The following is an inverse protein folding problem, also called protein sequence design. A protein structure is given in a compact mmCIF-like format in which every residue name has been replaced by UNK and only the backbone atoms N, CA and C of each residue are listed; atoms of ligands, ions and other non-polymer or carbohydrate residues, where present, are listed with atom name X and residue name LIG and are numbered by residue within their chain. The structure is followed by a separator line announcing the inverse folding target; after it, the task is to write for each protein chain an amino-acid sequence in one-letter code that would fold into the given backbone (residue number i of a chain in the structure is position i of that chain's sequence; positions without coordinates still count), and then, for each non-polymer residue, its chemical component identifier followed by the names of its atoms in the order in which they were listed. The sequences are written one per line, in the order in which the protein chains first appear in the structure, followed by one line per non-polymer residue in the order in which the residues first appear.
data_IF_783767413209
#
_entry.id   IF_783767413209
#
_cell.length_a   1.000
_cell.length_b   1.000
_cell.length_c   1.000
_cell.angle_alpha   90.00
_cell.angle_beta   90.00
_cell.angle_gamma   90.00
#
_symmetry.space_group_name_H-M   'P 1'
#
loop_
_entity.id
_entity.type
_entity.pdbx_description
1 polymer ?
#
# COMPACT_ATOMS: atom_id res chain seq x y z
N UNK A 1 56.96 -7.40 -19.81
CA UNK A 1 55.46 -8.09 -19.86
C UNK A 1 56.38 -9.67 -19.20
N UNK A 2 55.19 -9.52 -18.12
CA UNK A 2 55.43 -11.00 -17.47
C UNK A 2 53.82 -11.96 -17.54
N UNK A 3 54.26 -13.06 -17.73
CA UNK A 3 53.48 -14.32 -18.07
C UNK A 3 52.43 -14.34 -17.73
N UNK A 4 51.00 -14.75 -18.57
CA UNK A 4 49.53 -14.62 -17.98
C UNK A 4 49.30 -15.80 -16.97
N UNK A 5 50.15 -16.65 -16.61
CA UNK A 5 49.84 -17.72 -15.38
C UNK A 5 50.00 -17.88 -14.76
N UNK A 6 50.67 -16.65 -13.86
CA UNK A 6 50.38 -16.32 -12.36
C UNK A 6 49.19 -15.96 -11.38
N UNK A 7 48.29 -15.33 -12.37
CA UNK A 7 46.97 -14.72 -11.97
C UNK A 7 46.00 -15.35 -11.18
N UNK A 8 45.82 -16.48 -12.03
CA UNK A 8 44.69 -17.40 -11.54
C UNK A 8 44.85 -18.66 -10.02
N UNK A 9 46.31 -18.34 -9.54
CA UNK A 9 46.04 -19.06 -8.45
C UNK A 9 45.94 -18.06 -6.85
N UNK A 10 45.61 -17.18 -6.82
CA UNK A 10 45.96 -16.84 -5.31
C UNK A 10 44.00 -16.56 -5.55
N UNK A 11 43.13 -16.62 -6.52
CA UNK A 11 41.79 -16.13 -6.14
C UNK A 11 41.00 -17.66 -6.34
N UNK A 12 41.80 -19.02 -6.08
CA UNK A 12 41.15 -19.93 -6.10
C UNK A 12 41.62 -20.58 -4.34
N UNK A 13 42.49 -20.06 -3.77
CA UNK A 13 43.02 -19.94 -2.66
C UNK A 13 42.05 -19.51 -1.52
N UNK A 14 41.37 -18.32 -2.03
CA UNK A 14 40.31 -17.94 -0.52
C UNK A 14 39.09 -18.49 -1.10
N UNK A 15 38.61 -19.36 -1.54
CA UNK A 15 37.06 -19.55 -1.56
C UNK A 15 37.08 -21.10 -1.13
N UNK A 16 38.12 -21.82 -0.99
CA UNK A 16 38.16 -23.16 -0.70
C UNK A 16 38.09 -23.14 1.36
N UNK A 17 38.94 -22.30 2.12
CA UNK A 17 38.70 -21.90 3.40
C UNK A 17 37.04 -21.66 3.64
N UNK A 18 36.36 -21.19 3.31
CA UNK A 18 35.09 -20.62 3.47
C UNK A 18 33.71 -21.44 3.24
N UNK A 19 34.36 -22.48 2.65
CA UNK A 19 32.86 -24.83 2.43
C UNK A 19 33.57 -25.29 3.81
N UNK A 20 35.06 -25.08 4.02
CA UNK A 20 35.79 -26.19 4.99
C UNK A 20 34.89 -25.87 6.53
N UNK A 21 34.63 -24.40 6.48
CA UNK A 21 34.33 -23.64 7.54
C UNK A 21 32.33 -24.19 8.26
N UNK A 22 32.02 -23.91 6.91
CA UNK A 22 30.99 -24.57 6.97
C UNK A 22 30.15 -26.02 6.85
N UNK A 23 31.19 -26.78 6.66
CA UNK A 23 31.07 -28.59 6.85
C UNK A 23 31.52 -28.86 8.31
N UNK A 24 32.37 -28.49 8.90
CA UNK A 24 32.32 -28.64 10.38
C UNK A 24 31.28 -28.28 11.50
N UNK A 25 30.10 -27.29 11.09
CA UNK A 25 29.48 -27.34 12.17
C UNK A 25 28.41 -28.01 12.14
N UNK A 26 28.40 -29.12 11.05
CA UNK A 26 26.97 -30.24 10.84
C UNK A 26 27.54 -31.60 11.53
N UNK A 27 28.30 -31.60 11.81
CA UNK A 27 28.55 -32.93 12.60
C UNK A 27 29.20 -33.04 13.89
N UNK A 28 28.60 -32.20 14.77
CA UNK A 28 29.23 -32.20 16.03
C UNK A 28 27.94 -31.92 17.18
N UNK A 29 26.48 -32.69 17.02
CA UNK A 29 25.99 -33.30 17.46
C UNK A 29 25.60 -34.91 16.75
N UNK A 30 25.87 -35.72 17.11
CA UNK A 30 25.81 -37.16 17.54
C UNK A 30 26.63 -37.65 18.39
N UNK A 31 26.16 -38.71 18.95
CA UNK A 31 26.27 -39.52 19.94
C UNK A 31 25.90 -38.70 21.25
N UNK A 32 24.50 -39.37 21.95
CA UNK A 32 24.21 -40.15 22.94
C UNK A 32 24.70 -40.31 24.21
N UNK A 33 24.71 -40.32 25.24
CA UNK A 33 23.75 -41.80 26.13
C UNK A 33 22.55 -41.24 27.10
N UNK A 34 21.74 -42.40 27.12
CA UNK A 34 21.35 -42.41 28.10
C UNK A 34 21.46 -42.80 29.49
N UNK A 35 20.97 -41.65 30.72
CA UNK A 35 21.43 -42.83 31.87
C UNK A 35 20.41 -42.54 32.75
N UNK A 36 19.41 -43.37 33.29
CA UNK A 36 18.18 -43.15 34.24
C UNK A 36 18.47 -43.28 35.11
N UNK A 37 18.87 -42.31 36.83
CA UNK A 37 18.78 -42.51 38.00
C UNK A 37 17.71 -41.52 38.71
N UNK A 38 17.19 -42.63 39.63
CA UNK A 38 15.94 -41.45 39.75
C UNK A 38 16.12 -40.80 41.05
N UNK A 39 15.43 -39.58 41.75
CA UNK A 39 15.88 -38.84 42.61
C UNK A 39 14.56 -38.36 42.78
N UNK A 40 13.69 -38.72 43.97
CA UNK A 40 12.39 -38.18 44.36
C UNK A 40 12.68 -37.47 45.68
N UNK A 41 12.59 -36.31 45.50
CA UNK A 41 11.61 -35.74 47.30
C UNK A 41 11.00 -34.33 46.67
N UNK A 42 10.00 -34.02 46.70
CA UNK A 42 9.31 -32.86 46.60
C UNK A 42 9.69 -31.31 47.56
N UNK A 43 9.09 -30.85 47.10
CA UNK A 43 8.80 -29.46 47.67
C UNK A 43 8.25 -27.72 46.65
N UNK A 44 7.25 -27.31 45.83
CA UNK A 44 6.82 -25.95 45.68
C UNK A 44 7.31 -24.85 45.04
N UNK A 45 7.77 -24.58 43.73
CA UNK A 45 7.21 -23.77 43.01
C UNK A 45 6.58 -23.45 42.02
N UNK A 46 5.29 -23.37 41.92
CA UNK A 46 4.88 -23.11 40.26
C UNK A 46 5.58 -22.61 39.10
N UNK A 47 5.94 -22.66 38.82
CA UNK A 47 6.49 -22.11 37.18
C UNK A 47 5.43 -20.55 37.06
N UNK A 48 6.07 -20.07 36.66
CA UNK A 48 5.51 -18.43 36.33
C UNK A 48 4.97 -19.41 35.17
N UNK A 49 3.41 -18.83 34.21
CA UNK A 49 2.82 -18.84 33.16
C UNK A 49 3.79 -18.74 32.37
N UNK A 50 3.97 -19.82 31.66
CA UNK A 50 4.41 -20.02 30.39
C UNK A 50 3.94 -18.92 29.30
N UNK A 51 4.66 -17.79 29.24
CA UNK A 51 4.57 -16.71 28.20
C UNK A 51 4.29 -17.77 26.44
N UNK A 52 2.68 -17.83 26.54
CA UNK A 52 2.45 -19.24 25.18
C UNK A 52 3.00 -18.11 24.03
N UNK A 53 3.40 -19.35 23.12
CA UNK A 53 4.04 -18.76 22.17
C UNK A 53 3.28 -17.68 21.09
N UNK A 54 3.63 -16.31 20.94
CA UNK A 54 3.04 -15.80 19.66
C UNK A 54 2.26 -16.88 18.67
N UNK A 55 1.09 -17.46 18.64
CA UNK A 55 0.74 -18.06 17.47
C UNK A 55 1.38 -17.37 16.17
N UNK A 56 1.66 -18.27 15.22
CA UNK A 56 2.29 -18.48 14.30
C UNK A 56 1.50 -18.87 13.18
N UNK A 57 0.60 -17.18 12.69
CA UNK A 57 0.15 -17.62 11.42
C UNK A 57 0.35 -19.09 10.46
N UNK A 58 -0.24 -19.59 9.96
CA UNK A 58 -0.29 -21.05 8.98
C UNK A 58 0.31 -19.92 7.46
N UNK A 59 1.08 -20.65 6.71
CA UNK A 59 1.18 -19.71 5.54
C UNK A 59 -0.15 -20.02 4.94
N UNK A 60 -1.15 -20.95 4.69
CA UNK A 60 -2.79 -20.86 4.66
C UNK A 60 -3.29 -19.93 4.77
N UNK A 61 -3.23 -19.50 5.84
CA UNK A 61 -4.21 -18.40 6.83
C UNK A 61 -3.46 -17.15 6.33
N UNK A 62 -2.27 -16.90 6.28
CA UNK A 62 -1.64 -15.70 5.47
C UNK A 62 -2.60 -15.34 4.04
N UNK A 63 -2.49 -16.31 3.34
CA UNK A 63 -2.98 -16.37 2.08
C UNK A 63 -4.09 -16.26 2.37
N UNK A 64 -5.24 -16.28 2.47
CA UNK A 64 -6.81 -16.73 2.54
C UNK A 64 -7.07 -15.04 3.07
N UNK A 65 -6.16 -14.22 4.30
CA UNK A 65 -6.27 -13.16 4.95
C UNK A 65 -6.17 -12.44 4.09
N UNK A 66 -4.96 -12.42 3.22
CA UNK A 66 -4.27 -11.29 2.11
C UNK A 66 -5.65 -11.03 0.91
N UNK A 67 -6.19 -12.55 0.31
CA UNK A 67 -7.28 -12.35 -0.56
C UNK A 67 -8.26 -11.58 0.02
N UNK A 68 -8.74 -12.39 1.15
CA UNK A 68 -9.85 -11.33 1.79
C UNK A 68 -9.78 -9.93 1.86
N UNK A 69 -8.47 -9.14 1.98
CA UNK A 69 -8.27 -7.97 2.28
C UNK A 69 -8.24 -6.87 0.79
N UNK A 70 -7.84 -8.07 -0.17
CA UNK A 70 -7.33 -7.81 -1.84
C UNK A 70 -9.24 -7.63 -1.74
N UNK A 71 -9.97 -8.11 -1.73
CA UNK A 71 -11.16 -8.37 -1.98
C UNK A 71 -12.12 -6.96 -1.89
N UNK A 72 -11.72 -7.15 -0.89
CA UNK A 72 -12.25 -6.01 -0.16
C UNK A 72 -11.39 -4.27 -0.53
N UNK A 73 -10.39 -4.41 -0.65
CA UNK A 73 -9.96 -2.94 -1.39
C UNK A 73 -10.60 -3.15 -2.70
N UNK A 74 -10.67 -4.17 -3.62
CA UNK A 74 -11.06 -3.90 -5.21
C UNK A 74 -12.26 -3.91 -5.04
N UNK A 75 -13.54 -3.95 -3.90
CA UNK A 75 -14.87 -3.59 -3.83
C UNK A 75 -15.15 -1.99 -3.78
N UNK A 76 -14.39 -1.67 -3.10
CA UNK A 76 -14.33 -0.20 -2.58
C UNK A 76 -13.84 0.34 -3.85
N UNK A 77 -12.44 0.19 -4.37
CA UNK A 77 -12.38 0.75 -5.81
C UNK A 77 -13.21 0.88 -6.51
N UNK A 78 -13.72 -0.33 -6.58
CA UNK A 78 -14.99 -0.36 -7.64
C UNK A 78 -16.13 0.68 -7.59
N UNK A 79 -16.72 1.12 -6.40
CA UNK A 79 -17.67 2.00 -5.92
C UNK A 79 -16.72 3.11 -6.13
N UNK A 80 -15.74 3.79 -5.73
CA UNK A 80 -15.03 4.56 -5.51
C UNK A 80 -14.52 5.51 -7.31
N UNK A 81 -14.37 4.24 -7.82
CA UNK A 81 -14.12 4.73 -9.28
C UNK A 81 -15.02 5.35 -10.41
N UNK A 82 -15.50 5.09 -10.27
CA UNK A 82 -17.19 5.94 -10.95
C UNK A 82 -17.03 7.43 -10.71
N UNK A 83 -17.05 8.03 -9.26
CA UNK A 83 -17.06 9.30 -8.68
C UNK A 83 -15.34 9.89 -9.17
N UNK A 84 -14.39 9.34 -10.27
CA UNK A 84 -13.16 9.85 -10.98
C UNK A 84 -12.59 10.69 -10.07
N UNK A 85 -12.13 9.55 -8.69
CA UNK A 85 -10.95 9.77 -7.71
C UNK A 85 -9.33 10.37 -8.50
N UNK A 86 -9.23 9.85 -9.71
CA UNK A 86 -8.55 10.56 -10.66
C UNK A 86 -8.31 11.58 -11.22
N UNK A 87 -9.01 12.56 -10.53
CA UNK A 87 -9.53 14.18 -11.23
C UNK A 87 -9.19 14.84 -9.77
N UNK A 88 -9.98 14.54 -8.77
CA UNK A 88 -10.08 15.21 -7.78
C UNK A 88 -9.13 14.74 -6.84
N UNK A 89 -8.39 13.74 -6.87
CA UNK A 89 -7.94 13.24 -5.44
C UNK A 89 -6.33 12.42 -6.38
N UNK A 90 -5.19 13.17 -7.46
CA UNK A 90 -5.25 12.96 -7.89
C UNK A 90 -3.76 11.93 -7.25
N UNK A 91 -2.89 12.92 -6.36
CA UNK A 91 -1.83 12.23 -5.95
C UNK A 91 -2.32 10.83 -4.58
N UNK A 92 -3.45 10.93 -4.01
CA UNK A 92 -4.15 10.05 -3.55
C UNK A 92 -4.56 8.37 -4.09
N UNK A 93 -4.80 9.15 -5.33
CA UNK A 93 -5.80 7.94 -5.79
C UNK A 93 -4.70 7.41 -6.62
N UNK A 94 -2.99 7.62 -6.87
CA UNK A 94 -2.18 7.37 -7.50
C UNK A 94 -1.12 6.54 -6.48
N UNK A 95 -1.47 6.99 -5.34
CA UNK A 95 -0.95 6.23 -3.63
C UNK A 95 -1.43 4.76 -3.41
N UNK A 96 -2.78 4.38 -3.44
CA UNK A 96 -3.54 3.89 -3.71
C UNK A 96 -3.28 2.61 -4.69
N UNK A 97 -3.34 3.36 -5.92
CA UNK A 97 -2.40 2.60 -7.19
C UNK A 97 -1.28 2.02 -7.01
N UNK A 98 -0.27 2.17 -6.59
CA UNK A 98 0.50 2.20 -6.02
C UNK A 98 0.67 0.98 -5.25
N UNK A 99 0.12 0.94 -3.76
CA UNK A 99 -0.08 0.15 -3.04
C UNK A 99 -0.54 -0.83 -3.03
N UNK A 100 -1.76 -1.04 -4.22
CA UNK A 100 -2.64 -2.32 -4.39
C UNK A 100 -1.15 -2.85 -5.41
N UNK A 101 -0.33 -2.35 -6.39
CA UNK A 101 0.44 -2.72 -7.38
C UNK A 101 1.98 -3.85 -6.29
N UNK A 102 2.03 -2.76 -5.29
CA UNK A 102 3.06 -3.21 -4.52
C UNK A 102 2.58 -4.55 -3.91
N UNK A 103 1.35 -4.79 -3.20
CA UNK A 103 0.83 -5.53 -2.47
C UNK A 103 0.62 -6.91 -3.25
N UNK A 104 0.60 -6.87 -4.74
CA UNK A 104 0.02 -8.05 -5.94
C UNK A 104 1.68 -8.43 -6.02
N UNK A 105 2.59 -7.88 -5.73
CA UNK A 105 3.84 -8.15 -6.32
C UNK A 105 4.56 -9.09 -5.06
N UNK A 106 3.79 -8.38 -4.01
CA UNK A 106 4.12 -9.60 -3.11
C UNK A 106 3.68 -10.34 -2.99
N UNK A 107 2.26 -10.52 -2.89
CA UNK A 107 1.51 -11.77 -3.38
C UNK A 107 1.84 -12.39 -4.02
N UNK A 108 2.49 -12.70 -5.08
CA UNK A 108 3.21 -13.15 -6.53
C UNK A 108 4.09 -14.35 -5.71
N UNK A 109 5.00 -13.02 -5.19
CA UNK A 109 6.50 -13.60 -4.58
C UNK A 109 5.84 -14.32 -3.26
N UNK A 110 4.54 -14.92 -3.04
CA UNK A 110 4.07 -15.69 -1.49
C UNK A 110 4.13 -14.86 0.11
N UNK A 111 4.44 -13.67 -0.63
CA UNK A 111 5.01 -12.75 0.72
C UNK A 111 3.55 -12.18 1.35
N UNK A 112 2.95 -13.44 1.87
CA UNK A 112 0.96 -12.52 1.90
C UNK A 112 1.02 -11.88 3.47
N UNK A 113 2.00 -11.81 4.28
CA UNK A 113 1.86 -11.08 5.69
C UNK A 113 2.38 -9.44 5.05
N UNK A 114 2.79 -9.25 3.84
CA UNK A 114 3.43 -7.85 4.07
C UNK A 114 2.33 -7.37 2.77
N UNK A 115 1.82 -8.65 1.87
CA UNK A 115 0.84 -8.07 0.30
C UNK A 115 -0.14 -7.71 1.39
N UNK A 116 -0.75 -8.09 2.32
CA UNK A 116 -1.85 -8.12 2.94
C UNK A 116 -1.91 -6.58 4.04
N UNK A 117 -0.49 -6.07 4.53
CA UNK A 117 -0.18 -4.83 5.08
C UNK A 117 -0.54 -3.88 3.41
N UNK A 118 -0.16 -3.88 2.54
CA UNK A 118 0.04 -3.32 1.27
C UNK A 118 -1.78 -2.96 1.10
N UNK A 119 -2.60 -3.55 1.46
CA UNK A 119 -3.88 -4.00 0.75
C UNK A 119 -4.68 -3.10 1.55
N UNK A 120 -4.24 -3.37 2.98
CA UNK A 120 -4.67 -2.47 4.18
C UNK A 120 -4.76 -1.13 4.08
N UNK A 121 -3.21 -0.85 4.09
CA UNK A 121 -2.93 0.27 3.63
C UNK A 121 -4.04 1.65 2.64
N UNK A 122 -3.60 0.68 1.22
CA UNK A 122 -4.58 1.06 0.69
C UNK A 122 -6.33 1.02 0.70
N UNK A 123 -6.63 0.12 1.61
CA UNK A 123 -8.01 0.13 1.86
C UNK A 123 -8.33 1.12 2.92
N UNK A 124 -7.71 1.47 3.49
CA UNK A 124 -7.94 3.18 4.43
C UNK A 124 -7.69 4.06 4.22
N UNK A 125 -7.47 4.35 2.83
CA UNK A 125 -7.06 5.41 1.70
C UNK A 125 -8.65 5.71 0.75
N UNK A 126 -8.55 4.36 -0.09
CA UNK A 126 -9.74 4.21 -0.32
C UNK A 126 -11.18 5.00 0.13
N UNK A 127 -11.29 4.28 1.42
CA UNK A 127 -12.43 4.60 2.94
C UNK A 127 -12.27 5.98 3.09
N UNK A 128 -10.98 6.73 2.99
CA UNK A 128 -10.99 8.14 3.37
C UNK A 128 -11.51 9.30 2.39
N UNK A 129 -10.84 8.62 0.65
CA UNK A 129 -11.28 8.94 0.15
C UNK A 129 -12.93 9.24 -0.22
N UNK A 130 -13.34 8.21 -0.02
CA UNK A 130 -15.02 7.59 -0.38
C UNK A 130 -15.81 8.64 1.02
N UNK A 131 -15.30 8.83 2.19
CA UNK A 131 -15.71 9.61 3.40
C UNK A 131 -15.89 11.30 2.54
N UNK A 132 -14.73 11.69 1.68
CA UNK A 132 -14.57 13.44 1.18
C UNK A 132 -15.52 13.04 0.18
N UNK A 133 -15.67 12.47 -0.82
CA UNK A 133 -16.72 12.77 -2.13
C UNK A 133 -17.49 14.20 -1.52
N UNK A 134 -18.21 13.89 -1.23
CA UNK A 134 -19.78 14.88 -0.59
C UNK A 134 -18.72 16.17 -0.25
N UNK A 135 -17.83 16.52 0.71
CA UNK A 135 -17.18 17.46 0.81
C UNK A 135 -16.37 18.42 -0.37
N UNK A 136 -15.74 17.34 -1.15
CA UNK A 136 -15.00 18.21 -2.26
C UNK A 136 -15.76 18.63 -3.22
N UNK A 137 -17.34 18.02 -3.77
CA UNK A 137 -18.15 18.70 -4.29
C UNK A 137 -18.93 20.05 -3.75
N UNK A 138 -19.21 19.61 -2.52
CA UNK A 138 -19.39 21.10 -2.14
C UNK A 138 -18.51 22.35 -1.92
N UNK A 139 -16.91 21.89 -1.67
CA UNK A 139 -16.01 22.82 -1.50
C UNK A 139 -15.71 23.69 -3.22
N UNK A 140 -15.93 22.55 -3.83
CA UNK A 140 -15.75 23.30 -5.51
C UNK A 140 -17.07 24.08 -6.04
N UNK A 141 -17.99 23.33 -5.75
CA UNK A 141 -19.61 24.70 -5.85
C UNK A 141 -19.22 26.02 -5.22
N UNK A 142 -19.19 26.18 -4.12
CA UNK A 142 -18.59 27.51 -3.32
C UNK A 142 -17.12 28.11 -4.04
N UNK A 143 -16.55 27.22 -4.29
CA UNK A 143 -14.91 27.86 -4.81
C UNK A 143 -15.71 28.59 -6.45
N UNK A 144 -16.11 27.69 -7.14
CA UNK A 144 -17.01 28.19 -8.44
C UNK A 144 -17.46 29.48 -8.23
N UNK A 145 -18.49 29.73 -7.44
CA UNK A 145 -19.14 31.19 -6.81
C UNK A 145 -18.23 31.56 -6.71
N UNK A 146 -17.20 31.50 -6.25
CA UNK A 146 -16.73 32.58 -5.94
C UNK A 146 -15.59 33.40 -6.61
N UNK A 147 -15.08 32.53 -7.27
CA UNK A 147 -14.45 32.48 -8.52
C UNK A 147 -15.03 33.59 -9.67
N UNK A 148 -16.81 33.07 -9.96
CA UNK A 148 -17.12 33.98 -10.65
C UNK A 148 -17.37 35.44 -10.09
N UNK A 149 -17.59 35.76 -8.86
CA UNK A 149 -17.75 36.71 -8.16
C UNK A 149 -16.26 37.20 -8.23
N UNK A 150 -15.16 37.02 -8.09
CA UNK A 150 -13.82 37.64 -8.60
C UNK A 150 -13.10 37.80 -9.86
N UNK A 151 -14.73 37.52 -10.77
CA UNK A 151 -14.26 38.01 -12.27
C UNK A 151 -12.98 36.84 -12.50
N UNK A 152 -12.75 35.52 -12.35
CA UNK A 152 -12.22 34.48 -12.66
C UNK A 152 -13.12 33.04 -13.20
N UNK A 153 -13.20 33.62 -14.21
CA UNK A 153 -13.51 32.31 -15.60
C UNK A 153 -13.08 31.35 -15.19
N UNK A 154 -11.81 31.44 -15.74
CA UNK A 154 -10.78 30.47 -15.66
C UNK A 154 -10.59 29.15 -14.00
N UNK A 155 -10.92 29.72 -13.02
CA UNK A 155 -10.76 29.69 -11.73
C UNK A 155 -12.39 28.67 -11.19
N UNK A 156 -13.31 29.40 -12.23
CA UNK A 156 -14.65 28.72 -12.03
C UNK A 156 -15.22 27.48 -12.59
N UNK A 157 -14.63 27.65 -13.92
CA UNK A 157 -14.50 26.28 -14.75
C UNK A 157 -14.04 25.45 -14.19
N UNK A 158 -12.93 25.59 -14.07
CA UNK A 158 -12.09 24.54 -13.44
C UNK A 158 -12.97 23.75 -12.00
N UNK A 159 -13.33 24.48 -11.22
CA UNK A 159 -14.24 24.42 -9.98
C UNK A 159 -15.65 23.33 -10.10
N UNK A 160 -16.32 24.13 -11.51
CA UNK A 160 -17.56 23.06 -11.28
C UNK A 160 -17.12 21.63 -12.66
N UNK A 161 -15.89 21.85 -12.97
CA UNK A 161 -15.52 21.06 -14.07
C UNK A 161 -15.35 19.54 -12.83
N UNK A 162 -14.78 19.65 -11.55
CA UNK A 162 -14.14 18.77 -10.74
C UNK A 162 -15.95 18.40 -10.07
N UNK A 163 -16.74 19.13 -10.02
CA UNK A 163 -18.08 19.26 -9.54
C UNK A 163 -18.79 17.81 -10.64
N UNK A 164 -18.97 18.23 -11.96
CA UNK A 164 -19.38 17.53 -12.81
C UNK A 164 -18.45 16.14 -12.96
N UNK A 165 -17.58 15.86 -12.97
CA UNK A 165 -16.52 14.60 -12.57
C UNK A 165 -16.97 13.68 -11.44
N UNK A 166 -17.36 14.21 -10.78
CA UNK A 166 -18.07 13.72 -9.14
C UNK A 166 -19.75 13.28 -9.85
N UNK A 167 -20.46 14.03 -10.09
CA UNK A 167 -21.74 14.26 -10.45
C UNK A 167 -22.20 14.59 -12.02
N UNK A 168 -22.00 14.07 -12.75
CA UNK A 168 -21.67 15.04 -13.89
C UNK A 168 -23.60 15.49 -14.64
N UNK A 169 -24.57 15.09 -13.56
CA UNK A 169 -25.85 15.71 -14.07
C UNK A 169 -25.99 17.39 -12.58
N UNK A 170 -25.24 16.96 -12.28
CA UNK A 170 -25.74 18.09 -10.97
C UNK A 170 -25.43 19.56 -11.47
N UNK A 171 -27.30 20.10 -11.41
CA UNK A 171 -27.98 21.34 -11.40
C UNK A 171 -26.75 22.54 -11.43
N UNK A 172 -25.99 22.81 -10.06
CA UNK A 172 -25.52 23.47 -9.90
C UNK A 172 -24.11 23.90 -10.78
N UNK A 173 -23.17 22.86 -10.72
CA UNK A 173 -22.15 22.22 -11.78
C UNK A 173 -22.67 22.67 -13.00
N UNK A 174 -23.60 22.65 -13.89
CA UNK A 174 -24.14 22.86 -15.27
C UNK A 174 -23.94 24.20 -15.25
N UNK A 175 -25.11 24.58 -14.75
CA UNK A 175 -24.91 25.85 -14.61
C UNK A 175 -24.01 26.79 -14.27
N UNK A 176 -22.91 26.74 -13.30
CA UNK A 176 -21.86 27.35 -12.83
C UNK A 176 -20.98 27.20 -14.32
N UNK A 177 -20.96 26.20 -14.77
CA UNK A 177 -20.11 26.23 -15.90
C UNK A 177 -20.37 27.00 -16.79
N UNK A 178 -21.53 26.72 -17.07
CA UNK A 178 -22.26 27.80 -18.33
C UNK A 178 -21.82 29.06 -17.85
N UNK A 179 -22.26 29.68 -16.65
CA UNK A 179 -21.69 31.18 -16.04
C UNK A 179 -20.38 31.49 -16.19
N UNK A 180 -19.56 30.67 -16.37
CA UNK A 180 -17.87 30.49 -16.15
C UNK A 180 -17.42 31.22 -18.00
N UNK A 181 -18.13 30.01 -18.67
CA UNK A 181 -17.95 30.20 -20.11
C UNK A 181 -18.54 32.11 -20.47
N UNK A 182 -19.91 32.66 -19.97
CA UNK A 182 -20.03 33.65 -20.54
C UNK A 182 -19.13 34.64 -19.47
N UNK A 183 -18.85 34.54 -18.51
CA UNK A 183 -17.66 35.60 -17.96
C UNK A 183 -16.90 35.44 -18.72
N UNK A 184 -15.81 34.34 -19.53
CA UNK A 184 -14.81 34.62 -20.61
C UNK A 184 -14.82 35.16 -21.23
N UNK A 185 -16.16 34.87 -21.91
CA UNK A 185 -16.82 36.08 -23.32
C UNK A 185 -16.66 37.97 -22.77
N UNK A 186 -17.17 37.45 -21.87
CA UNK A 186 -17.79 39.33 -21.26
C UNK A 186 -16.30 39.72 -21.26
N UNK A 187 -14.89 39.00 -20.31
CA UNK A 187 -14.10 39.69 -20.61
C UNK A 187 -13.12 40.10 -21.73
N UNK A 188 -13.07 39.19 -22.49
CA UNK A 188 -12.62 39.44 -24.32
C UNK A 188 -13.41 40.41 -24.55
N UNK A 189 -14.49 40.71 -24.23
CA UNK A 189 -15.48 41.55 -25.55
C UNK A 189 -14.98 43.17 -24.21
N UNK A 190 -14.13 43.00 -23.11
CA UNK A 190 -14.01 44.31 -22.29
C UNK A 190 -12.10 44.47 -22.70
N UNK A 191 -11.47 43.64 -23.15
CA UNK A 191 -10.03 43.75 -23.03
C UNK A 191 -9.61 44.47 -24.45
#
# INVERSE_FOLDING_TARGET
MPDAKERGVWFLATFLIIVISFISYSKFFSNTELQTQSGEITIGTSPPESMTPKHKTSVHDQRLNAQNDLENLLLNIKTLKPLNPQVWAVDRWKEIEQFLSEGEALYRTTRYHLAQKKYRQASIMVRDLASRVESVKLDNLREGDLAIKNWNSVKAERAFQIVLSIEPNNPDGLNGLKRSKVLEEVKILLS
#
